data_IF_538411115961
#
_entry.id   IF_538411115961
#
_cell.length_a   1.000
_cell.length_b   1.000
_cell.length_c   1.000
_cell.angle_alpha   90.00
_cell.angle_beta   90.00
_cell.angle_gamma   90.00
#
_symmetry.space_group_name_H-M   'P 1'
#
loop_
_entity.id
_entity.type
_entity.pdbx_description
1 polymer ?
#
# COMPACT_ATOMS: atom_id res chain seq x y z
N UNK A 1 42.63 23.71 5.85
CA UNK A 1 41.82 22.30 6.03
C UNK A 1 40.87 23.16 6.82
N UNK A 2 40.56 24.34 6.30
CA UNK A 2 39.50 25.41 6.89
C UNK A 2 38.68 25.70 5.79
N UNK A 3 38.96 25.91 4.79
CA UNK A 3 37.91 25.91 3.25
C UNK A 3 36.67 25.35 2.86
N UNK A 4 37.07 23.94 3.35
CA UNK A 4 35.83 22.85 2.79
C UNK A 4 34.96 22.43 4.38
N UNK A 5 35.54 23.52 5.36
CA UNK A 5 34.37 23.14 6.34
C UNK A 5 33.38 24.60 6.73
N UNK A 6 34.26 25.94 5.91
CA UNK A 6 33.46 27.13 5.87
C UNK A 6 32.64 26.68 4.22
N UNK A 7 32.54 26.31 3.81
CA UNK A 7 31.59 25.59 2.24
C UNK A 7 30.01 24.74 3.16
N UNK A 8 30.90 23.82 3.70
CA UNK A 8 29.53 22.76 4.42
C UNK A 8 28.64 23.62 5.38
N UNK A 9 29.37 24.67 6.52
CA UNK A 9 28.22 25.90 7.21
C UNK A 9 27.57 26.46 6.19
N UNK A 10 28.43 27.35 5.19
CA UNK A 10 27.20 28.07 4.56
C UNK A 10 25.83 27.41 3.78
N UNK A 11 26.60 26.43 3.04
CA UNK A 11 25.42 25.03 2.82
C UNK A 11 24.30 24.94 3.62
N UNK A 12 24.51 24.58 5.32
CA UNK A 12 23.55 24.40 5.93
C UNK A 12 23.04 26.01 6.60
N UNK A 13 23.41 26.78 6.23
CA UNK A 13 22.91 28.06 6.33
C UNK A 13 21.84 28.53 5.44
N UNK A 14 22.25 27.61 4.31
CA UNK A 14 21.44 28.59 3.48
C UNK A 14 20.27 27.25 2.95
N UNK A 15 20.43 26.51 3.40
CA UNK A 15 19.02 25.24 3.79
C UNK A 15 17.86 25.29 4.84
N UNK A 16 19.01 26.12 5.91
CA UNK A 16 18.16 26.64 7.07
C UNK A 16 17.67 27.81 6.83
N UNK A 17 18.12 28.22 6.23
CA UNK A 17 17.70 29.99 5.62
C UNK A 17 16.06 29.30 5.07
N UNK A 18 16.15 28.63 3.98
CA UNK A 18 14.87 28.29 2.51
C UNK A 18 13.85 26.95 3.70
N UNK A 19 14.55 26.62 4.67
CA UNK A 19 13.15 26.02 5.67
C UNK A 19 12.59 26.97 6.56
N UNK A 20 13.34 27.93 6.85
CA UNK A 20 12.72 28.88 7.48
C UNK A 20 11.75 30.07 6.62
N UNK A 21 12.27 30.24 5.73
CA UNK A 21 11.31 30.91 4.75
C UNK A 21 9.84 30.35 4.25
N UNK A 22 10.01 28.81 3.80
CA UNK A 22 9.01 28.08 4.10
C UNK A 22 8.08 27.89 5.09
N UNK A 23 8.57 28.10 6.58
CA UNK A 23 7.84 27.92 7.43
C UNK A 23 7.17 29.45 7.70
N UNK A 24 7.34 30.58 7.58
CA UNK A 24 7.01 31.50 7.33
C UNK A 24 5.81 31.80 6.54
N UNK A 25 5.84 30.71 5.01
CA UNK A 25 5.08 30.89 4.31
C UNK A 25 3.69 30.04 4.98
N UNK A 26 3.87 28.92 5.74
CA UNK A 26 2.57 27.98 5.73
C UNK A 26 1.97 28.65 7.22
N UNK A 27 3.12 29.14 7.89
CA UNK A 27 2.13 30.29 9.13
C UNK A 27 1.29 31.13 8.39
N UNK A 28 1.47 31.83 7.16
CA UNK A 28 0.78 33.25 6.45
C UNK A 28 -0.06 31.81 5.69
N UNK A 29 -0.31 30.73 5.61
CA UNK A 29 -1.47 30.07 5.07
C UNK A 29 -2.53 29.44 5.92
N UNK A 30 -1.79 29.01 6.96
CA UNK A 30 -2.55 28.74 8.28
C UNK A 30 -3.17 30.23 8.87
N UNK A 31 -3.18 30.77 9.08
CA UNK A 31 -3.49 31.96 9.18
C UNK A 31 -4.87 32.17 8.07
N UNK A 32 -4.46 32.32 7.19
CA UNK A 32 -5.29 32.72 5.89
C UNK A 32 -6.49 31.43 6.30
N UNK A 33 -6.15 30.61 6.42
CA UNK A 33 -7.22 29.38 6.81
C UNK A 33 -7.94 29.73 7.67
N UNK A 34 -7.51 30.24 8.85
CA UNK A 34 -8.20 30.25 10.23
C UNK A 34 -9.16 31.39 9.93
N UNK A 35 -8.60 32.52 9.27
CA UNK A 35 -9.83 34.03 8.85
C UNK A 35 -10.81 33.39 8.11
N UNK A 36 -10.78 32.36 6.87
CA UNK A 36 -11.63 31.50 6.11
C UNK A 36 -12.41 30.79 6.85
N UNK A 37 -12.35 30.67 8.18
CA UNK A 37 -12.79 29.70 8.90
C UNK A 37 -13.90 30.43 10.02
N UNK A 38 -13.33 31.36 10.17
CA UNK A 38 -13.50 32.52 11.30
C UNK A 38 -14.69 33.44 10.51
N UNK A 39 -14.66 33.92 9.69
CA UNK A 39 -15.77 34.54 8.41
C UNK A 39 -16.46 34.02 8.12
N UNK A 40 -16.85 32.76 7.95
CA UNK A 40 -17.87 31.58 7.68
C UNK A 40 -18.95 31.62 8.35
N UNK A 41 -20.11 31.78 8.19
CA UNK A 41 -21.16 31.83 8.98
C UNK A 41 -21.60 30.29 9.62
N UNK A 42 -21.59 29.94 10.80
CA UNK A 42 -21.75 28.70 11.32
C UNK A 42 -22.93 27.49 10.84
N UNK A 43 -24.01 28.37 10.05
CA UNK A 43 -25.01 27.71 9.53
C UNK A 43 -24.10 26.80 8.72
N UNK A 44 -23.41 27.35 7.61
CA UNK A 44 -22.81 26.62 6.40
C UNK A 44 -21.91 25.17 7.08
N UNK A 45 -21.20 25.75 8.15
CA UNK A 45 -20.59 24.66 8.71
C UNK A 45 -21.00 23.25 9.16
N UNK A 46 -22.31 23.68 9.20
CA UNK A 46 -23.49 22.46 9.89
C UNK A 46 -23.97 22.36 8.36
N UNK A 47 -24.38 22.72 7.68
CA UNK A 47 -25.24 22.13 6.68
C UNK A 47 -24.21 21.51 5.69
N UNK A 48 -23.21 21.95 5.67
CA UNK A 48 -22.25 20.61 5.00
C UNK A 48 -21.40 19.68 5.21
N UNK A 49 -21.48 19.71 6.94
CA UNK A 49 -21.73 18.59 7.51
C UNK A 49 -22.45 17.74 7.60
N UNK A 50 -23.56 18.02 7.74
CA UNK A 50 -25.19 16.99 7.63
C UNK A 50 -24.98 16.54 5.60
N UNK A 51 -24.81 17.36 4.86
CA UNK A 51 -24.76 17.11 3.81
C UNK A 51 -23.50 15.85 3.14
N UNK A 52 -22.54 16.15 4.11
CA UNK A 52 -21.62 14.69 3.87
C UNK A 52 -21.70 13.82 4.49
N UNK A 53 -22.26 13.32 5.50
CA UNK A 53 -23.25 12.29 6.20
C UNK A 53 -24.22 12.03 5.44
N UNK A 54 -25.16 12.68 5.08
CA UNK A 54 -26.17 12.14 4.19
C UNK A 54 -25.85 11.37 2.86
N UNK A 55 -24.76 11.96 2.52
CA UNK A 55 -23.99 11.36 0.92
C UNK A 55 -23.15 10.23 1.48
N UNK A 56 -22.63 10.31 2.40
CA UNK A 56 -22.09 9.03 2.45
C UNK A 56 -22.77 8.33 3.08
N UNK A 57 -24.25 8.02 4.00
CA UNK A 57 -25.01 7.44 4.13
C UNK A 57 -26.05 6.64 3.05
N UNK A 58 -26.05 7.33 1.81
CA UNK A 58 -26.80 7.01 0.32
C UNK A 58 -25.74 6.21 -0.38
N UNK A 59 -24.39 6.33 -0.12
CA UNK A 59 -23.41 5.72 -0.63
C UNK A 59 -23.32 3.95 -0.53
N UNK A 60 -23.39 4.65 1.30
CA UNK A 60 -23.32 3.34 2.04
C UNK A 60 -24.23 1.96 1.02
N UNK A 61 -25.82 2.48 1.10
CA UNK A 61 -26.94 1.81 0.53
C UNK A 61 -26.89 1.21 -1.11
N UNK A 62 -26.36 2.12 -1.74
CA UNK A 62 -26.39 2.11 -3.42
C UNK A 62 -25.68 1.19 -3.47
N UNK A 63 -24.57 1.62 -2.93
CA UNK A 63 -23.10 0.18 -3.01
C UNK A 63 -23.17 -0.77 -3.22
N UNK A 64 -23.65 -1.10 -2.46
CA UNK A 64 -23.73 -3.13 -2.03
C UNK A 64 -24.53 -3.27 -3.34
N UNK A 65 -25.86 -2.57 -3.70
CA UNK A 65 -26.56 -2.66 -4.38
C UNK A 65 -26.08 -3.29 -5.74
N UNK A 66 -25.20 -2.34 -6.51
CA UNK A 66 -24.45 -1.69 -7.78
C UNK A 66 -23.76 -3.58 -7.46
N UNK A 67 -22.53 -3.33 -6.59
CA UNK A 67 -22.02 -4.48 -6.71
C UNK A 67 -22.87 -6.11 -6.59
N UNK A 68 -23.80 -5.98 -6.35
CA UNK A 68 -24.36 -7.24 -6.69
C UNK A 68 -24.37 -7.68 -8.15
N UNK A 69 -25.13 -6.42 -8.68
CA UNK A 69 -25.48 -6.63 -10.52
C UNK A 69 -24.44 -6.61 -10.59
N UNK A 70 -23.17 -6.27 -10.60
CA UNK A 70 -21.57 -6.28 -11.46
C UNK A 70 -21.04 -7.20 -10.98
N UNK A 71 -21.07 -7.84 -10.34
CA UNK A 71 -20.89 -8.93 -9.80
C UNK A 71 -21.49 -10.18 -10.00
N UNK A 72 -22.58 -10.29 -9.94
CA UNK A 72 -23.55 -11.60 -10.72
C UNK A 72 -23.47 -11.38 -12.13
N UNK A 73 -23.35 -10.23 -12.78
CA UNK A 73 -22.68 -10.50 -14.70
C UNK A 73 -21.59 -11.26 -14.78
N UNK A 74 -20.43 -10.79 -13.97
CA UNK A 74 -19.45 -10.77 -14.06
C UNK A 74 -18.69 -12.42 -13.51
N UNK A 75 -19.25 -12.56 -11.78
CA UNK A 75 -18.65 -14.00 -11.50
C UNK A 75 -20.16 -14.74 -11.41
N UNK A 76 -20.88 -14.99 -11.89
CA UNK A 76 -21.62 -16.26 -12.21
C UNK A 76 -21.07 -17.38 -11.92
N UNK A 77 -20.95 -17.96 -10.52
CA UNK A 77 -20.17 -18.95 -10.07
C UNK A 77 -21.53 -20.23 -10.22
N UNK A 78 -21.33 -20.66 -11.60
CA UNK A 78 -22.04 -21.82 -11.98
C UNK A 78 -21.70 -22.81 -11.55
N UNK A 79 -22.85 -23.74 -10.48
CA UNK A 79 -23.08 -24.49 -10.21
C UNK A 79 -22.33 -25.81 -11.14
N UNK A 80 -21.35 -25.97 -11.40
CA UNK A 80 -20.32 -26.57 -12.30
C UNK A 80 -19.70 -26.65 -12.68
N UNK A 81 -18.61 -27.12 -12.19
CA UNK A 81 -17.00 -27.64 -12.70
C UNK A 81 -16.22 -26.16 -13.32
N UNK A 82 -16.09 -25.27 -12.07
CA UNK A 82 -14.93 -23.94 -13.24
C UNK A 82 -14.01 -24.36 -13.18
N UNK A 83 -13.99 -24.83 -14.82
CA UNK A 83 -12.31 -25.17 -15.55
C UNK A 83 -11.81 -23.29 -15.08
N UNK A 84 -10.77 -23.63 -14.34
CA UNK A 84 -9.70 -22.45 -14.04
C UNK A 84 -9.72 -21.65 -16.13
N UNK A 85 -9.40 -20.68 -15.85
CA UNK A 85 -9.04 -20.50 -17.31
C UNK A 85 -7.09 -20.62 -17.22
N UNK A 86 -6.17 -21.15 -16.45
CA UNK A 86 -4.75 -21.13 -16.82
C UNK A 86 -4.74 -22.61 -16.68
N UNK A 87 -3.54 -23.12 -17.02
CA UNK A 87 -3.52 -24.67 -16.46
C UNK A 87 -2.25 -24.53 -15.26
N UNK A 88 -2.95 -25.16 -14.05
CA UNK A 88 -2.36 -25.52 -12.72
C UNK A 88 -0.94 -26.41 -13.44
N UNK A 89 0.05 -25.86 -13.46
CA UNK A 89 1.07 -26.63 -13.94
C UNK A 89 2.33 -26.68 -12.21
N UNK A 90 1.66 -27.84 -11.57
CA UNK A 90 3.08 -28.10 -10.55
C UNK A 90 4.23 -28.85 -10.62
N UNK A 91 5.13 -28.23 -10.06
CA UNK A 91 6.21 -28.75 -10.42
C UNK A 91 6.74 -29.21 -9.18
N UNK A 92 7.29 -30.65 -9.08
CA UNK A 92 8.04 -31.21 -8.28
C UNK A 92 9.19 -31.12 -8.19
N UNK A 93 10.50 -31.11 -6.60
CA UNK A 93 11.38 -31.03 -6.88
C UNK A 93 11.94 -32.51 -5.71
N UNK A 94 12.49 -33.31 -6.04
CA UNK A 94 13.11 -34.21 -5.34
C UNK A 94 14.97 -34.18 -5.04
N UNK A 95 14.96 -34.59 -3.48
CA UNK A 95 16.37 -34.17 -3.13
C UNK A 95 17.17 -35.45 -2.47
N UNK A 96 17.65 -36.23 -3.64
CA UNK A 96 18.62 -37.48 -3.19
C UNK A 96 19.55 -37.44 -2.67
N UNK A 97 19.00 -38.13 -1.48
CA UNK A 97 20.56 -38.05 -0.65
C UNK A 97 21.83 -39.32 -0.92
N UNK A 98 23.07 -38.59 -1.21
CA UNK A 98 23.99 -39.01 -1.52
C UNK A 98 25.02 -39.92 -0.42
N UNK A 99 24.56 -39.60 0.90
CA UNK A 99 25.08 -40.49 1.95
C UNK A 99 24.51 -41.21 2.70
N UNK A 100 23.26 -42.01 2.53
CA UNK A 100 22.48 -42.37 3.63
C UNK A 100 22.93 -42.93 4.58
N UNK A 101 24.20 -44.06 4.71
CA UNK A 101 24.50 -44.35 5.59
C UNK A 101 25.20 -43.72 6.78
N UNK A 102 26.12 -42.24 6.62
CA UNK A 102 26.86 -41.54 7.85
C UNK A 102 25.71 -40.56 8.01
N UNK A 103 24.25 -40.09 7.17
CA UNK A 103 23.24 -39.32 7.45
C UNK A 103 22.76 -40.44 8.83
N UNK A 104 22.56 -41.26 8.59
CA UNK A 104 22.30 -42.25 9.43
C UNK A 104 22.80 -42.30 10.78
N UNK A 105 24.19 -42.26 10.54
CA UNK A 105 25.15 -42.47 11.66
C UNK A 105 24.82 -40.37 12.72
N UNK A 106 24.24 -39.66 11.65
CA UNK A 106 24.05 -38.53 12.31
C UNK A 106 25.10 -37.41 12.12
N UNK A 107 25.64 -37.93 10.29
CA UNK A 107 26.34 -37.02 9.48
C UNK A 107 25.67 -36.05 9.13
N UNK A 108 26.78 -35.07 8.52
CA UNK A 108 25.50 -33.88 7.84
C UNK A 108 24.91 -34.64 6.35
N UNK A 109 24.04 -34.18 5.93
CA UNK A 109 23.23 -34.99 4.72
C UNK A 109 23.62 -34.13 3.32
N UNK A 110 24.16 -34.83 2.45
CA UNK A 110 25.24 -34.41 1.09
C UNK A 110 23.80 -34.90 -0.11
N UNK A 111 22.79 -33.83 -0.30
CA UNK A 111 21.72 -33.93 -1.39
C UNK A 111 21.90 -33.28 -2.76
N UNK A 112 21.28 -34.02 -3.68
CA UNK A 112 21.10 -33.73 -5.03
C UNK A 112 19.93 -33.79 -5.52
N UNK A 113 19.53 -31.83 -6.37
CA UNK A 113 18.32 -31.99 -6.51
C UNK A 113 17.92 -32.61 -8.11
N UNK A 114 16.63 -33.45 -8.36
CA UNK A 114 16.21 -34.02 -9.11
C UNK A 114 14.60 -33.47 -9.55
N UNK A 115 15.21 -33.03 -10.75
CA UNK A 115 13.32 -32.54 -11.42
C UNK A 115 13.55 -31.19 -12.62
N UNK A 116 12.49 -30.49 -12.56
CA UNK A 116 11.20 -30.76 -11.99
C UNK A 116 10.37 -31.89 -12.73
N UNK A 117 9.87 -32.82 -11.77
CA UNK A 117 8.50 -33.31 -12.50
C UNK A 117 7.19 -32.60 -12.84
N UNK A 118 6.82 -32.73 -13.75
CA UNK A 118 5.51 -31.64 -13.99
C UNK A 118 4.41 -32.60 -14.11
N UNK A 119 3.14 -31.24 -13.47
CA UNK A 119 1.69 -32.32 -13.37
C UNK A 119 0.90 -31.16 -13.80
#
# INVERSE_FOLDING_TARGET
MNFAIALRLWCYFVELYQTFRRLKAMQRMIHKVKEFSQNRKPEFVLISGVGLVVTGAFLAVVFPMLLGVGLDMNFKLTEGKQELPIPLLTKVYLFDIQNPNEFSEGAVPVVREMGPYVY
#
